data_IF_424038205507
#
_entry.id   IF_424038205507
#
_cell.length_a   1.000
_cell.length_b   1.000
_cell.length_c   1.000
_cell.angle_alpha   90.00
_cell.angle_beta   90.00
_cell.angle_gamma   90.00
#
_symmetry.space_group_name_H-M   'P 1'
#
loop_
_entity.id
_entity.type
_entity.pdbx_description
1 polymer ?
#
# COMPACT_ATOMS: atom_id res chain seq x y z
N UNK A 1 -14.74 -26.04 -35.36
CA UNK A 1 -15.72 -25.25 -35.13
C UNK A 1 -15.19 -24.74 -33.89
N UNK A 2 -15.59 -23.31 -33.79
CA UNK A 2 -15.65 -22.81 -32.77
C UNK A 2 -16.39 -22.95 -31.63
N UNK A 3 -17.55 -23.82 -31.91
CA UNK A 3 -18.74 -24.18 -30.95
C UNK A 3 -18.31 -25.48 -30.65
N UNK A 4 -17.27 -26.36 -30.89
CA UNK A 4 -16.53 -27.31 -30.63
C UNK A 4 -15.23 -27.22 -29.10
N UNK A 5 -15.10 -25.99 -29.43
CA UNK A 5 -14.15 -25.56 -28.54
C UNK A 5 -14.87 -24.97 -27.49
N UNK A 6 -15.98 -24.38 -27.83
CA UNK A 6 -16.74 -23.78 -26.09
C UNK A 6 -17.19 -24.86 -25.55
N UNK A 7 -17.56 -26.00 -26.28
CA UNK A 7 -18.15 -26.87 -25.58
C UNK A 7 -17.08 -27.72 -24.58
N UNK A 8 -16.15 -27.91 -25.18
CA UNK A 8 -15.31 -28.61 -24.73
C UNK A 8 -14.38 -27.80 -23.42
N UNK A 9 -14.30 -26.17 -23.33
CA UNK A 9 -14.09 -25.62 -22.27
C UNK A 9 -15.42 -25.70 -21.51
N UNK A 10 -16.36 -25.79 -21.30
CA UNK A 10 -17.31 -25.75 -20.35
C UNK A 10 -17.49 -27.27 -19.57
N UNK A 11 -17.19 -28.14 -20.61
CA UNK A 11 -17.15 -29.87 -19.84
C UNK A 11 -15.60 -30.03 -19.02
N UNK A 12 -14.79 -29.17 -19.28
CA UNK A 12 -13.47 -28.83 -18.58
C UNK A 12 -13.57 -27.69 -17.24
N UNK A 13 -14.21 -27.47 -17.61
CA UNK A 13 -14.49 -26.08 -16.28
C UNK A 13 -14.58 -27.12 -14.83
N UNK A 14 -13.49 -26.65 -13.98
CA UNK A 14 -13.45 -27.39 -12.91
C UNK A 14 -13.06 -26.60 -11.50
N UNK A 15 -13.42 -26.63 -10.04
CA UNK A 15 -13.05 -25.46 -9.44
C UNK A 15 -11.96 -26.61 -8.17
N UNK A 16 -11.14 -27.54 -9.05
CA UNK A 16 -10.38 -28.76 -8.25
C UNK A 16 -8.83 -27.96 -8.18
N UNK A 17 -8.86 -26.84 -9.22
CA UNK A 17 -7.59 -25.97 -8.80
C UNK A 17 -7.28 -25.14 -7.63
N UNK A 18 -8.72 -24.45 -7.50
CA UNK A 18 -9.23 -23.65 -6.48
C UNK A 18 -9.37 -24.66 -5.17
N UNK A 19 -9.25 -26.30 -5.04
CA UNK A 19 -9.41 -26.65 -3.75
C UNK A 19 -7.94 -27.05 -3.70
N UNK A 20 -7.23 -27.63 -4.86
CA UNK A 20 -5.64 -27.91 -4.11
C UNK A 20 -4.69 -26.34 -3.80
N UNK A 21 -5.01 -25.42 -4.37
CA UNK A 21 -4.61 -23.92 -3.69
C UNK A 21 -5.01 -24.05 -2.49
N UNK A 22 -6.07 -23.99 -2.18
CA UNK A 22 -6.40 -23.86 -0.50
C UNK A 22 -5.74 -24.84 0.02
N UNK A 23 -5.88 -26.31 -0.01
CA UNK A 23 -5.58 -27.48 0.74
C UNK A 23 -3.82 -27.71 0.73
N UNK A 24 -3.10 -28.13 -0.67
CA UNK A 24 -2.35 -28.48 -0.83
C UNK A 24 -0.90 -27.54 -0.80
N UNK A 25 -1.01 -26.34 -0.45
CA UNK A 25 -0.52 -24.83 -0.82
C UNK A 25 -0.64 -24.30 0.66
N UNK A 26 0.54 -23.09 0.95
CA UNK A 26 0.41 -22.07 1.72
C UNK A 26 -0.23 -21.17 1.44
N UNK A 27 -1.03 -20.62 0.40
CA UNK A 27 -1.53 -19.46 0.14
C UNK A 27 -2.50 -18.83 0.33
N UNK A 28 -2.82 -19.30 1.57
CA UNK A 28 -3.67 -18.40 2.21
C UNK A 28 -2.69 -18.00 3.62
N UNK A 29 -1.33 -18.40 4.06
CA UNK A 29 -0.94 -17.77 4.66
C UNK A 29 -0.46 -17.31 4.36
N UNK A 30 0.33 -16.74 2.78
CA UNK A 30 0.99 -15.89 1.52
C UNK A 30 0.05 -14.84 1.72
N UNK A 31 -1.05 -14.99 1.52
CA UNK A 31 -2.03 -13.81 1.02
C UNK A 31 -2.34 -12.84 2.72
N UNK A 32 -2.70 -13.83 3.51
CA UNK A 32 -2.52 -13.11 5.55
C UNK A 32 -1.35 -12.38 5.23
N UNK A 33 -0.35 -13.00 5.04
CA UNK A 33 1.04 -12.20 5.08
C UNK A 33 1.26 -10.93 4.49
N UNK A 34 0.44 -10.89 3.29
CA UNK A 34 0.64 -9.72 2.27
C UNK A 34 -0.41 -8.95 2.72
N UNK A 35 -1.88 -8.98 3.53
CA UNK A 35 -2.50 -8.43 3.67
C UNK A 35 -1.94 -7.61 5.37
N UNK A 36 -1.47 -8.62 5.86
CA UNK A 36 -0.91 -7.48 7.22
C UNK A 36 0.07 -6.84 7.16
N UNK A 37 1.19 -7.22 6.02
CA UNK A 37 2.26 -6.02 5.59
C UNK A 37 1.49 -5.12 4.70
N UNK A 38 0.43 -5.35 4.49
CA UNK A 38 -0.21 -4.14 3.09
C UNK A 38 -0.83 -3.21 4.25
N UNK A 39 -1.49 -3.70 5.00
CA UNK A 39 -2.43 -2.99 5.78
C UNK A 39 -2.04 -2.31 6.84
N UNK A 40 -1.19 -3.06 7.67
CA UNK A 40 0.44 -2.60 8.72
C UNK A 40 0.68 -0.79 7.72
N UNK A 41 1.72 -1.28 6.61
CA UNK A 41 1.90 0.18 5.93
C UNK A 41 1.06 0.80 5.50
N UNK A 42 0.18 0.51 4.92
CA UNK A 42 -1.25 0.88 4.71
C UNK A 42 -1.72 2.75 6.20
N UNK A 43 -2.16 1.65 7.28
CA UNK A 43 -2.48 2.55 8.16
C UNK A 43 -1.60 3.61 8.94
N UNK A 44 -0.29 2.90 8.77
CA UNK A 44 0.80 3.99 9.40
C UNK A 44 1.61 4.76 8.14
N UNK A 45 1.83 4.39 7.26
CA UNK A 45 2.04 5.29 6.24
C UNK A 45 0.85 6.69 5.94
N UNK A 46 -0.53 6.20 5.74
CA UNK A 46 -1.21 7.49 5.59
C UNK A 46 -1.37 8.35 6.52
N UNK A 47 -1.29 7.74 8.11
CA UNK A 47 -1.55 9.01 9.20
C UNK A 47 -0.46 9.71 9.07
N UNK A 48 0.92 8.90 9.56
CA UNK A 48 1.86 9.86 9.34
C UNK A 48 2.39 10.67 8.17
N UNK A 49 2.07 10.55 7.01
CA UNK A 49 1.72 11.67 5.35
C UNK A 49 0.94 12.47 6.08
N UNK A 50 -0.44 12.00 6.26
CA UNK A 50 -1.49 12.83 6.55
C UNK A 50 -1.29 13.91 7.73
N UNK A 51 -0.67 13.69 8.75
CA UNK A 51 -0.25 14.87 9.45
C UNK A 51 1.14 15.56 9.35
N UNK A 52 2.12 14.46 8.55
CA UNK A 52 3.25 15.78 8.09
C UNK A 52 2.38 17.02 6.57
N UNK A 53 1.46 16.24 6.11
CA UNK A 53 0.90 16.41 5.20
C UNK A 53 0.44 17.96 5.66
N UNK A 54 -0.24 17.70 6.99
CA UNK A 54 -0.76 19.07 7.60
C UNK A 54 -0.02 20.58 8.06
N UNK A 55 1.61 19.29 8.62
CA UNK A 55 2.44 20.36 9.14
C UNK A 55 2.70 21.26 8.42
N UNK A 56 3.25 20.92 7.45
CA UNK A 56 3.90 21.29 6.07
C UNK A 56 3.09 22.88 5.27
N UNK A 57 1.41 21.88 5.08
CA UNK A 57 0.71 22.97 4.83
C UNK A 57 0.25 23.90 5.70
N UNK A 58 -0.07 24.07 6.57
CA UNK A 58 -0.14 25.01 7.95
C UNK A 58 0.33 25.76 8.80
N UNK A 59 1.48 24.86 9.72
CA UNK A 59 2.31 25.20 10.43
C UNK A 59 3.45 26.10 9.68
N UNK A 60 4.08 27.32 10.52
CA UNK A 60 5.65 27.32 10.04
C UNK A 60 6.13 27.21 11.01
N UNK A 61 7.61 26.50 10.17
CA UNK A 61 9.25 26.25 11.51
C UNK A 61 10.10 26.24 10.41
N UNK A 62 11.25 26.10 10.98
CA UNK A 62 12.25 26.08 10.05
C UNK A 62 12.77 24.93 9.61
N UNK A 63 13.19 25.10 8.37
CA UNK A 63 13.41 23.90 6.80
C UNK A 63 12.08 23.62 6.26
N UNK A 64 11.05 23.68 6.81
CA UNK A 64 9.51 23.60 5.97
C UNK A 64 9.40 24.01 4.69
N UNK A 65 10.59 24.97 4.15
CA UNK A 65 10.80 24.82 2.61
C UNK A 65 11.65 24.00 2.09
N UNK A 66 12.61 23.85 2.42
CA UNK A 66 14.09 22.71 1.85
C UNK A 66 13.23 21.64 2.74
N UNK A 67 12.58 21.28 3.60
CA UNK A 67 12.72 19.86 3.58
C UNK A 67 11.97 18.97 3.17
N UNK A 68 10.63 19.29 2.87
CA UNK A 68 9.76 19.17 1.45
C UNK A 68 10.32 18.37 0.25
N UNK A 69 11.45 19.72 -0.42
CA UNK A 69 12.27 19.38 -1.38
C UNK A 69 13.17 18.36 -1.13
N UNK A 70 13.89 18.30 -0.13
CA UNK A 70 14.97 17.33 -0.07
C UNK A 70 14.38 15.59 0.08
N UNK A 71 13.03 16.00 0.73
CA UNK A 71 12.17 14.73 1.00
C UNK A 71 11.50 13.99 -0.55
N UNK A 72 11.48 15.28 -1.33
CA UNK A 72 11.01 14.14 -3.22
C UNK A 72 12.48 13.86 -3.36
N UNK A 73 13.69 14.94 -3.49
CA UNK A 73 14.86 14.75 -4.27
C UNK A 73 15.38 13.49 -3.92
N UNK A 74 15.37 12.71 -2.56
CA UNK A 74 15.79 11.55 -1.96
C UNK A 74 14.80 10.50 -2.52
N UNK A 75 13.81 10.66 -2.77
CA UNK A 75 12.80 9.57 -3.43
C UNK A 75 13.47 9.45 -5.27
N UNK A 76 14.31 10.37 -5.61
CA UNK A 76 14.75 10.16 -6.98
C UNK A 76 15.62 9.21 -7.48
N UNK A 77 16.08 9.05 -6.23
CA UNK A 77 16.99 7.74 -5.84
C UNK A 77 16.85 6.21 -5.97
N UNK A 78 16.88 5.93 -7.18
CA UNK A 78 16.33 4.48 -7.79
C UNK A 78 16.25 2.88 -6.24
N UNK A 79 14.94 2.98 -5.90
CA UNK A 79 14.93 1.93 -4.87
C UNK A 79 15.33 0.87 -5.11
N UNK A 80 15.69 0.42 -6.16
CA UNK A 80 16.17 -1.42 -5.68
C UNK A 80 18.06 -0.79 -5.76
N UNK A 81 18.39 0.13 -5.90
CA UNK A 81 19.63 0.37 -5.41
C UNK A 81 19.56 0.56 -3.82
N UNK A 82 19.09 0.89 -3.72
CA UNK A 82 18.62 1.42 -2.30
C UNK A 82 18.06 -0.52 -1.36
N UNK A 83 18.15 -1.52 -2.29
CA UNK A 83 18.26 -2.61 -1.56
C UNK A 83 19.19 -3.57 -1.23
N UNK A 84 20.45 -3.14 -1.14
CA UNK A 84 21.31 -3.49 -0.33
C UNK A 84 21.61 -2.86 0.52
N UNK A 85 21.51 -1.60 0.93
CA UNK A 85 21.41 -1.14 2.17
C UNK A 85 20.07 -1.28 2.96
N UNK A 86 18.62 -1.59 2.56
CA UNK A 86 17.76 -2.02 3.33
C UNK A 86 17.99 -3.70 3.83
N UNK A 87 18.32 -4.45 2.94
CA UNK A 87 18.93 -5.52 3.49
C UNK A 87 20.18 -5.06 4.52
N UNK A 88 21.14 -4.97 4.39
CA UNK A 88 22.49 -4.40 5.17
C UNK A 88 21.47 -3.98 6.97
N UNK A 89 20.40 -3.03 6.53
CA UNK A 89 19.50 -2.28 8.03
C UNK A 89 18.60 -3.35 8.55
N UNK A 90 17.93 -3.97 7.65
CA UNK A 90 17.17 -5.26 8.77
C UNK A 90 18.00 -5.93 9.06
N UNK A 91 19.10 -6.44 8.77
CA UNK A 91 20.39 -7.49 9.15
C UNK A 91 20.71 -6.90 10.37
N UNK A 92 20.88 -5.72 10.66
CA UNK A 92 21.52 -4.57 12.02
C UNK A 92 20.05 -5.15 13.02
N UNK A 93 19.17 -4.23 12.22
CA UNK A 93 17.90 -4.21 13.41
C UNK A 93 17.63 -5.58 13.88
N UNK A 94 17.99 -6.46 13.18
CA UNK A 94 17.09 -8.12 13.30
C UNK A 94 18.29 -8.37 14.92
N UNK A 95 19.42 -8.42 14.40
CA UNK A 95 20.59 -8.87 15.72
C UNK A 95 20.04 -7.93 17.08
N UNK A 96 19.80 -6.34 16.95
CA UNK A 96 19.57 -5.70 17.95
C UNK A 96 17.94 -5.45 18.52
N UNK A 97 17.15 -6.12 17.64
CA UNK A 97 15.47 -6.63 18.16
C UNK A 97 15.23 -8.34 18.77
N UNK A 98 15.90 -9.17 18.03
CA UNK A 98 16.05 -10.03 18.96
C UNK A 98 15.41 -10.59 17.52
N UNK A 99 15.13 -9.93 16.68
CA UNK A 99 14.63 -10.58 15.30
C UNK A 99 13.28 -10.18 15.06
N UNK A 100 12.50 -9.79 16.01
CA UNK A 100 11.24 -8.81 15.78
C UNK A 100 11.40 -7.81 14.64
N UNK A 101 12.03 -7.04 14.31
CA UNK A 101 12.54 -5.75 13.20
C UNK A 101 13.39 -6.76 12.43
N UNK A 102 13.62 -7.15 11.33
CA UNK A 102 14.66 -7.40 11.01
C UNK A 102 14.51 -8.49 9.58
N UNK A 103 15.13 -9.08 9.17
CA UNK A 103 15.12 -9.80 7.52
C UNK A 103 14.22 -10.94 8.33
N UNK A 104 13.26 -11.83 7.07
CA UNK A 104 12.37 -12.54 7.11
C UNK A 104 11.18 -11.86 8.54
N UNK A 105 11.41 -11.45 8.27
CA UNK A 105 9.91 -10.44 9.56
C UNK A 105 8.91 -9.33 8.97
N UNK A 106 7.78 -9.74 8.77
CA UNK A 106 6.64 -9.12 8.09
C UNK A 106 6.86 -7.67 9.07
N UNK A 107 7.11 -7.06 10.05
CA UNK A 107 7.10 -5.89 10.89
C UNK A 107 8.53 -5.35 9.87
N UNK A 108 9.18 -5.97 9.66
CA UNK A 108 10.60 -5.19 8.82
C UNK A 108 10.11 -4.43 7.70
N UNK A 109 9.56 -5.72 6.97
CA UNK A 109 9.14 -5.38 5.37
C UNK A 109 8.19 -4.65 5.56
N UNK A 110 7.24 -4.55 6.37
CA UNK A 110 5.86 -2.95 6.61
C UNK A 110 6.97 -1.73 6.81
N UNK A 111 7.81 -1.87 7.62
CA UNK A 111 8.47 -0.51 8.25
C UNK A 111 9.77 -0.06 6.62
N UNK A 112 9.90 -1.28 6.00
CA UNK A 112 10.42 -0.85 4.39
C UNK A 112 9.66 0.12 3.56
N UNK A 113 8.40 -0.41 3.51
CA UNK A 113 7.32 0.18 2.54
C UNK A 113 6.70 1.56 3.51
N UNK A 114 6.73 1.54 4.82
CA UNK A 114 6.01 2.88 5.27
C UNK A 114 7.24 3.86 4.89
N UNK A 115 8.77 3.53 5.22
CA UNK A 115 9.65 4.80 4.59
C UNK A 115 9.44 4.88 3.70
N UNK A 116 9.69 4.12 2.37
CA UNK A 116 9.67 4.42 0.94
C UNK A 116 8.58 5.08 0.33
N UNK A 117 7.37 5.34 1.35
CA UNK A 117 6.68 6.32 0.46
C UNK A 117 6.17 7.50 1.14
N UNK A 118 6.46 7.98 2.31
CA UNK A 118 6.29 9.24 3.10
C UNK A 118 6.35 10.11 2.04
N UNK A 119 7.72 10.74 1.49
CA UNK A 119 7.98 12.08 0.78
C UNK A 119 6.90 12.58 -0.01
N UNK A 120 6.28 11.60 -1.11
CA UNK A 120 5.60 11.87 -2.39
C UNK A 120 4.15 12.14 -1.75
N UNK A 121 4.13 11.21 -0.71
CA UNK A 121 2.63 11.18 -0.56
C UNK A 121 1.93 12.22 0.75
N UNK A 122 3.30 12.79 1.17
CA UNK A 122 3.03 13.90 2.35
C UNK A 122 2.86 15.11 1.28
N UNK A 123 4.12 15.36 0.12
CA UNK A 123 3.32 16.17 -1.21
C UNK A 123 2.19 16.72 -1.47
N UNK A 124 1.51 15.09 -1.85
CA UNK A 124 0.45 15.28 -2.24
C UNK A 124 -0.57 16.42 -1.70
N UNK A 125 -0.68 15.31 0.08
CA UNK A 125 -1.35 15.21 0.84
C UNK A 125 -1.55 17.29 1.00
N UNK A 126 -0.48 17.58 0.87
CA UNK A 126 -0.19 19.07 1.43
C UNK A 126 -0.64 19.93 0.41
N UNK A 127 -0.54 19.47 -0.95
CA UNK A 127 -1.01 19.74 -2.24
C UNK A 127 -2.11 20.19 -2.27
N UNK A 128 -3.01 19.13 -1.55
CA UNK A 128 -4.72 18.68 -1.63
C UNK A 128 -4.87 19.83 -0.74
N UNK A 129 -4.20 19.75 0.73
CA UNK A 129 -4.84 21.03 2.04
C UNK A 129 -4.21 22.29 1.16
N UNK A 130 -3.63 23.07 0.75
CA UNK A 130 -3.28 23.84 0.03
C UNK A 130 -4.32 24.54 -0.63
N UNK A 131 -5.15 23.99 -1.16
CA UNK A 131 -6.03 23.82 -2.23
C UNK A 131 -6.89 24.14 -1.57
N UNK A 132 -7.69 23.98 -0.17
CA UNK A 132 -8.38 24.19 0.63
C UNK A 132 -8.87 25.72 1.37
N UNK A 133 -9.59 26.13 1.44
CA UNK A 133 -9.78 27.80 1.84
C UNK A 133 -9.68 28.10 3.38
N UNK A 134 -8.79 29.10 3.48
CA UNK A 134 -8.25 28.94 5.14
C UNK A 134 -8.88 29.52 6.24
N UNK A 135 -10.31 30.67 5.26
CA UNK A 135 -11.10 30.62 5.93
C UNK A 135 -11.73 29.77 6.89
N UNK A 136 -12.33 28.32 6.64
CA UNK A 136 -12.55 27.44 7.54
C UNK A 136 -12.29 27.28 8.72
N UNK A 137 -10.63 27.47 8.45
CA UNK A 137 -9.99 27.39 9.62
C UNK A 137 -9.94 28.59 10.92
N UNK A 138 -9.98 29.69 10.09
CA UNK A 138 -9.90 31.16 10.69
C UNK A 138 -11.56 30.75 11.45
N UNK A 139 -12.58 30.61 10.86
CA UNK A 139 -13.66 30.33 11.58
C UNK A 139 -14.00 29.83 12.70
N UNK A 140 -13.48 28.78 12.66
CA UNK A 140 -13.25 27.61 13.43
C UNK A 140 -12.47 28.07 14.83
N UNK A 141 -11.11 29.00 14.41
CA UNK A 141 -10.37 29.24 15.66
C UNK A 141 -11.79 30.36 16.34
N UNK A 142 -12.23 31.24 15.44
CA UNK A 142 -13.11 32.62 16.16
C UNK A 142 -14.23 31.78 16.99
N UNK A 143 -14.95 30.79 16.80
CA UNK A 143 -15.30 29.76 17.28
C UNK A 143 -14.64 29.33 18.62
N UNK A 144 -13.85 29.53 18.86
CA UNK A 144 -13.15 28.85 19.86
C UNK A 144 -12.72 27.71 19.38
N UNK A 145 -12.70 26.84 18.77
CA UNK A 145 -12.05 25.40 18.32
C UNK A 145 -10.21 25.90 18.86
N UNK A 146 -9.93 24.72 19.53
CA UNK A 146 -8.42 24.30 19.17
C UNK A 146 -8.05 24.03 17.62
N UNK A 147 -6.64 24.15 17.83
CA UNK A 147 -6.22 23.66 16.55
C UNK A 147 -6.22 21.77 16.05
N UNK A 148 -6.20 21.16 17.24
CA UNK A 148 -6.74 19.84 17.09
C UNK A 148 -7.92 19.56 17.27
N UNK A 149 -8.79 20.04 17.04
CA UNK A 149 -10.35 19.90 16.75
C UNK A 149 -10.45 20.79 15.06
N UNK A 150 -10.44 21.79 14.84
CA UNK A 150 -9.71 22.01 13.63
C UNK A 150 -9.86 21.02 12.85
N UNK A 151 -8.12 20.62 12.83
CA UNK A 151 -7.76 19.94 12.26
C UNK A 151 -8.61 18.35 12.04
N UNK A 152 -9.39 17.72 13.51
CA UNK A 152 -10.07 16.32 12.94
C UNK A 152 -11.34 16.46 12.73
N UNK A 153 -11.75 17.57 13.61
CA UNK A 153 -13.12 17.92 12.89
C UNK A 153 -13.22 18.47 11.06
N UNK A 154 -12.75 19.50 10.66
CA UNK A 154 -12.69 19.95 10.11
C UNK A 154 -12.31 19.82 8.58
N UNK A 155 -10.86 19.74 8.57
CA UNK A 155 -9.51 19.45 7.69
C UNK A 155 -9.72 18.01 7.37
N UNK A 156 -10.18 16.82 8.58
CA UNK A 156 -9.60 15.24 8.13
C UNK A 156 -10.67 15.27 7.41
N UNK A 157 -12.04 15.15 7.73
CA UNK A 157 -13.19 14.98 6.77
C UNK A 157 -12.89 15.68 5.52
N UNK A 158 -12.86 16.21 5.24
CA UNK A 158 -12.33 17.47 3.75
C UNK A 158 -11.31 16.51 3.25
N UNK A 159 -10.26 15.90 3.63
CA UNK A 159 -9.04 15.31 3.05
C UNK A 159 -9.74 13.83 2.45
N UNK A 160 -11.10 13.65 2.47
CA UNK A 160 -11.53 12.17 2.36
C UNK A 160 -11.20 11.09 0.84
N UNK A 161 -11.31 12.27 0.02
CA UNK A 161 -11.19 11.89 -1.57
C UNK A 161 -9.80 11.52 -1.55
N UNK A 162 -8.47 12.46 -1.50
CA UNK A 162 -7.19 12.78 -1.39
C UNK A 162 -6.84 11.15 -0.26
N UNK A 163 -7.17 11.20 0.73
CA UNK A 163 -6.67 10.25 1.59
C UNK A 163 -7.38 8.30 1.16
N UNK A 164 -8.44 8.61 0.77
CA UNK A 164 -8.78 6.92 0.03
C UNK A 164 -8.12 7.20 -0.84
N UNK A 165 -7.19 8.10 -2.08
CA UNK A 165 -6.48 7.38 -3.26
C UNK A 165 -4.72 6.83 -2.72
N UNK A 166 -4.77 8.11 -1.48
CA UNK A 166 -2.79 7.55 -1.09
C UNK A 166 -3.50 6.43 -0.18
N UNK A 167 -4.59 5.65 0.04
CA UNK A 167 -4.73 4.44 0.96
C UNK A 167 -4.76 3.55 0.46
N UNK A 168 -4.90 3.71 -0.76
CA UNK A 168 -5.22 2.30 -2.34
C UNK A 168 -3.78 2.21 -2.71
N UNK A 169 -2.92 3.30 -2.77
CA UNK A 169 -1.59 3.24 -3.29
C UNK A 169 -0.67 2.48 -2.02
N UNK A 170 -0.88 3.16 -0.83
CA UNK A 170 0.03 2.47 0.00
C UNK A 170 -0.31 0.81 0.65
N UNK A 171 -1.71 0.43 0.03
CA UNK A 171 -2.08 -1.17 0.41
C UNK A 171 -1.80 -1.16 -0.81
N UNK A 172 -1.64 -1.64 -2.39
CA UNK A 172 -1.86 -2.10 -3.28
C UNK A 172 -0.75 -2.61 -3.41
N UNK A 173 0.85 -1.61 -3.53
CA UNK A 173 1.99 -1.37 -3.81
C UNK A 173 3.11 -2.37 -3.00
N UNK A 174 2.83 -2.61 -1.81
CA UNK A 174 3.21 -3.54 -0.90
C UNK A 174 2.32 -4.81 -1.15
N UNK A 175 0.83 -5.12 -1.55
CA UNK A 175 0.23 -6.12 -1.50
C UNK A 175 1.28 -7.10 -3.13
N UNK A 176 0.94 -5.80 -3.60
CA UNK A 176 1.38 -6.40 -5.51
C UNK A 176 2.98 -6.61 -5.72
N UNK A 177 4.15 -6.49 -5.00
CA UNK A 177 5.58 -6.46 -4.95
C UNK A 177 6.20 -7.59 -4.77
N UNK A 178 7.16 -7.95 -5.44
CA UNK A 178 7.38 -9.21 -5.57
C UNK A 178 8.95 -9.11 -5.49
N UNK A 179 9.75 -7.78 -5.57
CA UNK A 179 11.36 -7.49 -5.65
C UNK A 179 11.46 -7.72 -4.05
N UNK A 180 11.32 -6.57 -3.19
CA UNK A 180 11.79 -6.62 -1.77
C UNK A 180 11.11 -7.65 -0.84
N UNK A 181 9.99 -8.56 -1.22
CA UNK A 181 9.98 -9.49 -0.35
C UNK A 181 10.26 -10.30 -0.76
N UNK A 182 11.08 -10.60 -2.18
CA UNK A 182 11.63 -11.78 -2.75
C UNK A 182 13.04 -12.37 -2.58
N UNK A 183 13.95 -11.00 -1.68
CA UNK A 183 14.87 -10.54 -1.28
C UNK A 183 14.88 -10.50 0.63
N UNK A 184 13.75 -9.79 0.81
CA UNK A 184 13.54 -9.37 2.32
C UNK A 184 12.82 -11.60 3.69
N UNK A 185 12.58 -11.39 2.47
CA UNK A 185 11.27 -13.15 3.10
C UNK A 185 12.60 -14.29 2.50
N UNK A 186 12.66 -14.86 3.58
CA UNK A 186 13.84 -16.06 3.89
C UNK A 186 13.22 -17.52 3.91
N UNK A 187 11.71 -17.72 3.87
CA UNK A 187 11.31 -19.04 5.05
C UNK A 187 10.01 -18.84 3.82
N UNK A 188 9.23 -19.64 3.63
CA UNK A 188 8.15 -20.30 2.61
C UNK A 188 7.06 -19.70 3.65
N UNK A 189 7.16 -19.70 5.00
CA UNK A 189 6.01 -19.66 6.02
C UNK A 189 5.84 -17.94 6.05
N UNK A 190 6.91 -17.13 5.66
CA UNK A 190 6.97 -15.88 5.52
C UNK A 190 6.82 -14.84 4.04
N UNK A 191 6.72 -15.94 3.07
CA UNK A 191 6.70 -15.43 1.89
C UNK A 191 5.07 -14.58 1.62
N UNK A 192 5.24 -13.21 0.81
CA UNK A 192 4.50 -12.44 0.66
C UNK A 192 3.34 -13.29 -0.53
N UNK A 193 2.49 -13.02 -0.63
CA UNK A 193 1.31 -13.57 -2.31
C UNK A 193 2.24 -13.70 -3.71
N UNK A 194 2.45 -12.88 -3.81
CA UNK A 194 3.57 -12.79 -4.84
C UNK A 194 4.75 -13.68 -4.97
N UNK A 195 5.55 -13.41 -3.82
CA UNK A 195 6.95 -14.58 -3.84
C UNK A 195 6.40 -15.69 -3.89
N UNK A 196 5.52 -16.19 -2.76
CA UNK A 196 4.60 -17.34 -3.22
C UNK A 196 4.35 -17.91 -4.36
N UNK A 197 3.44 -17.14 -5.04
CA UNK A 197 2.82 -17.37 -6.36
C UNK A 197 3.66 -17.90 -7.63
N UNK A 198 4.94 -16.69 -7.17
CA UNK A 198 6.35 -17.44 -8.24
C UNK A 198 6.80 -18.85 -8.20
N UNK A 199 6.69 -19.44 -6.84
CA UNK A 199 6.98 -20.54 -6.99
C UNK A 199 5.87 -21.73 -8.32
N UNK A 200 4.60 -21.46 -8.38
CA UNK A 200 3.69 -22.40 -9.19
C UNK A 200 4.38 -22.33 -10.55
N UNK A 201 5.54 -21.16 -11.00
CA UNK A 201 5.36 -20.82 -12.42
C UNK A 201 7.27 -20.60 -13.10
N UNK A 202 8.11 -20.73 -11.47
CA UNK A 202 9.50 -20.78 -11.80
C UNK A 202 10.26 -22.37 -12.05
N UNK A 203 9.48 -22.92 -12.43
CA UNK A 203 9.36 -24.90 -12.38
C UNK A 203 10.09 -24.86 -13.94
N UNK A 204 11.48 -25.13 -14.43
CA UNK A 204 11.62 -25.33 -15.92
C UNK A 204 10.30 -26.80 -16.02
N UNK A 205 10.31 -27.17 -15.47
CA UNK A 205 9.49 -28.63 -15.97
C UNK A 205 8.14 -28.97 -15.70
N UNK A 206 7.66 -28.10 -14.38
CA UNK A 206 6.58 -28.38 -13.68
C UNK A 206 5.64 -27.38 -13.20
N UNK A 207 5.77 -26.12 -14.35
CA UNK A 207 4.84 -24.77 -13.86
C UNK A 207 3.59 -25.21 -14.06
N UNK A 208 2.78 -24.75 -12.86
CA UNK A 208 1.58 -25.07 -13.08
C UNK A 208 0.53 -24.08 -13.24
N UNK A 209 0.56 -23.91 -14.21
CA UNK A 209 -0.14 -22.45 -14.73
C UNK A 209 -1.54 -22.01 -14.32
N UNK A 210 -2.51 -23.93 -13.66
CA UNK A 210 -3.50 -23.74 -13.55
C UNK A 210 -3.65 -23.15 -12.30
N UNK A 211 -2.37 -23.78 -11.12
CA UNK A 211 -2.93 -23.09 -9.68
C UNK A 211 -2.40 -21.13 -9.38
N UNK A 212 -1.49 -20.94 -10.56
CA UNK A 212 -0.72 -19.99 -10.89
C UNK A 212 -2.00 -18.60 -11.10
N UNK A 213 -3.08 -19.79 -11.59
CA UNK A 213 -4.41 -18.20 -12.52
C UNK A 213 -5.24 -18.38 -11.51
N UNK A 214 -5.52 -19.59 -10.62
CA UNK A 214 -6.34 -19.60 -9.58
C UNK A 214 -6.04 -18.67 -8.43
N UNK A 215 -4.63 -18.55 -8.20
CA UNK A 215 -4.45 -18.06 -7.49
C UNK A 215 -4.35 -16.65 -7.43
N UNK A 216 -4.12 -16.02 -8.56
CA UNK A 216 -4.04 -14.31 -8.99
C UNK A 216 -5.85 -14.47 -9.27
N UNK A 217 -6.90 -14.75 -9.43
CA UNK A 217 -8.28 -14.84 -9.13
C UNK A 217 -8.36 -14.17 -7.72
N UNK A 218 -7.89 -15.52 -6.40
CA UNK A 218 -8.42 -15.26 -5.56
C UNK A 218 -7.24 -14.43 -4.63
N UNK A 219 -6.34 -13.80 -5.04
CA UNK A 219 -4.63 -13.11 -4.35
C UNK A 219 -5.65 -11.80 -5.25
N UNK A 220 -7.01 -11.36 -5.92
CA UNK A 220 -6.88 -10.11 -6.28
C UNK A 220 -8.09 -9.86 -5.70
N UNK A 221 -8.94 -10.55 -5.04
CA UNK A 221 -10.06 -10.30 -4.15
C UNK A 221 -9.83 -9.03 -3.06
N UNK A 222 -9.14 -9.40 -1.97
CA UNK A 222 -8.55 -7.93 -1.40
C UNK A 222 -8.60 -6.76 -2.14
N UNK A 223 -7.91 -6.55 -3.02
CA UNK A 223 -7.71 -5.68 -3.43
C UNK A 223 -8.92 -4.94 -4.48
N UNK A 224 -10.19 -5.72 -4.58
CA UNK A 224 -11.32 -5.18 -5.27
C UNK A 224 -11.55 -4.94 -4.19
N UNK A 225 -12.27 -5.33 -2.93
CA UNK A 225 -12.42 -5.41 -1.35
C UNK A 225 -12.12 -3.76 -1.21
N UNK A 226 -10.68 -3.34 -1.42
CA UNK A 226 -10.65 -2.53 -0.85
C UNK A 226 -11.31 -1.36 -1.79
N UNK A 227 -10.76 -1.52 -2.81
CA UNK A 227 -11.35 -0.40 -4.72
C UNK A 227 -12.93 -0.35 -3.75
N UNK A 228 -13.82 -1.62 -4.18
CA UNK A 228 -14.98 -0.83 -3.83
C UNK A 228 -15.27 -0.30 -2.36
N UNK A 229 -14.55 -0.51 -1.36
CA UNK A 229 -14.84 0.34 0.27
C UNK A 229 -14.78 1.94 -0.16
N UNK A 230 -13.61 2.23 -0.47
CA UNK A 230 -13.00 3.62 -0.82
C UNK A 230 -13.76 4.32 -1.99
N UNK A 231 -14.26 3.65 -3.16
CA UNK A 231 -14.71 4.22 -4.34
C UNK A 231 -15.71 5.48 -4.31
N UNK A 232 -16.65 5.42 -3.27
CA UNK A 232 -17.70 6.18 -3.14
C UNK A 232 -16.81 7.66 -2.69
N UNK A 233 -15.29 7.84 -1.89
CA UNK A 233 -14.71 8.85 -1.77
C UNK A 233 -14.07 9.22 -2.89
N UNK A 234 -13.69 8.68 -3.87
CA UNK A 234 -12.84 8.77 -5.81
C UNK A 234 -14.00 9.80 -5.97
N UNK A 235 -15.01 9.19 -6.14
CA UNK A 235 -15.72 10.27 -7.28
C UNK A 235 -16.50 11.04 -6.50
N UNK A 236 -16.55 11.47 -4.92
CA UNK A 236 -17.15 12.83 -4.53
C UNK A 236 -15.97 13.71 -4.88
N UNK A 237 -14.65 13.50 -4.83
CA UNK A 237 -13.62 14.33 -5.48
C UNK A 237 -13.42 14.60 -6.60
N UNK A 238 -14.08 14.19 -7.42
CA UNK A 238 -13.91 14.19 -9.00
C UNK A 238 -15.05 15.34 -9.54
N UNK A 239 -16.25 15.05 -8.49
CA UNK A 239 -17.52 15.97 -8.96
C UNK A 239 -16.95 17.28 -8.41
N UNK A 240 -16.76 17.50 -7.17
CA UNK A 240 -16.55 18.98 -6.37
C UNK A 240 -15.05 19.55 -7.42
N UNK A 241 -14.59 18.93 -7.69
CA UNK A 241 -13.59 19.78 -9.17
C UNK A 241 -14.09 19.83 -10.33
N UNK A 242 -15.28 19.26 -10.91
CA UNK A 242 -15.86 19.74 -11.64
C UNK A 242 -17.01 20.82 -12.08
N UNK A 243 -17.26 21.46 -10.51
CA UNK A 243 -18.48 22.72 -10.57
C UNK A 243 -17.66 24.17 -10.06
N UNK A 244 -15.94 24.07 -10.46
CA UNK A 244 -15.48 25.50 -10.51
C UNK A 244 -14.96 25.65 -11.80
N UNK A 245 -15.98 25.40 -12.96
CA UNK A 245 -15.57 25.86 -14.50
C UNK A 245 -16.75 26.64 -15.24
#
# INVERSE_FOLDING_TARGET
SLFGILSTLWSELTFSNYARLLTDTPFLRWMLNSLIVSALAASVAVTVTTLAGYAFARFRFPGRKYGLLVMILLQMFPAGMAMVAVFRLLQVMGQATGGWIGLNSLLGLSLVYIGGGIPFKTWMIKGYIDSLPKELEESAYLDGATPHQTFRQIILPLLGPILAVVTVFNFITPYSDFIFPSVLMQSGDRYTLAVGMQGFVSGNFSANWSLFAAASILGSLPILALFFSVQRFLVQGLTQGAVKG
#
